data_IF_745636640436
#
_entry.id   IF_745636640436
#
_cell.length_a   1.000
_cell.length_b   1.000
_cell.length_c   1.000
_cell.angle_alpha   90.00
_cell.angle_beta   90.00
_cell.angle_gamma   90.00
#
_symmetry.space_group_name_H-M   'P 1'
#
loop_
_entity.id
_entity.type
_entity.pdbx_description
1 polymer ?
#
# COMPACT_ATOMS: atom_id res chain seq x y z
N UNK A 1 -1.75 0.01 -12.70
CA UNK A 1 -1.34 -0.41 -11.11
C UNK A 1 -1.67 -0.45 -10.46
N UNK A 2 -1.51 -1.21 -9.30
CA UNK A 2 -2.00 -1.17 -7.51
C UNK A 2 -0.56 -0.97 -6.53
N UNK A 3 -0.39 -0.28 -5.79
CA UNK A 3 0.11 -0.59 -4.42
C UNK A 3 0.01 -0.23 -3.26
N UNK A 4 0.07 -1.92 -2.69
CA UNK A 4 0.08 -2.05 -1.26
C UNK A 4 1.14 -1.54 -0.65
N UNK A 5 0.57 -0.56 0.53
CA UNK A 5 1.40 0.48 0.43
C UNK A 5 1.34 0.18 2.12
N UNK A 6 2.17 -0.03 2.96
CA UNK A 6 2.73 0.08 4.72
C UNK A 6 2.30 1.84 5.16
N UNK A 7 2.06 1.83 6.43
CA UNK A 7 1.81 3.19 6.79
C UNK A 7 3.20 4.16 6.41
N UNK A 8 2.88 5.18 6.13
CA UNK A 8 3.80 6.18 6.46
C UNK A 8 5.20 6.48 4.97
N UNK A 9 4.79 5.56 3.86
CA UNK A 9 4.98 5.75 2.55
C UNK A 9 4.70 6.50 1.84
N UNK A 10 3.72 7.27 2.36
CA UNK A 10 3.71 9.03 1.07
C UNK A 10 2.74 8.64 0.46
N UNK A 11 1.40 7.70 0.65
CA UNK A 11 0.32 7.74 -0.35
C UNK A 11 -0.39 8.54 -0.50
N UNK A 12 -0.71 9.69 1.14
CA UNK A 12 -1.88 11.03 0.53
C UNK A 12 -1.19 11.92 -0.22
N UNK A 13 0.29 12.43 -0.12
CA UNK A 13 1.05 13.11 -0.41
C UNK A 13 0.74 12.90 -2.48
N UNK A 14 0.52 11.74 -3.01
CA UNK A 14 0.13 11.44 -4.14
C UNK A 14 -0.95 11.56 -4.39
N UNK A 15 -2.21 11.05 -3.77
CA UNK A 15 -3.41 11.32 -3.79
C UNK A 15 -3.83 12.25 -4.63
N UNK A 16 -4.48 12.05 -6.06
CA UNK A 16 -5.12 13.13 -6.62
C UNK A 16 -4.28 14.00 -7.60
N UNK A 17 -3.13 13.28 -7.38
CA UNK A 17 -1.85 13.65 -8.63
C UNK A 17 -1.69 12.43 -9.56
N UNK A 18 -0.77 12.85 -10.57
CA UNK A 18 -0.50 12.50 -11.63
C UNK A 18 -1.52 10.49 -11.56
N UNK A 19 -2.64 10.81 -11.78
CA UNK A 19 -3.42 9.60 -12.04
C UNK A 19 -3.24 9.36 -10.71
N UNK A 20 -3.25 9.36 -9.57
CA UNK A 20 -3.22 8.43 -8.03
C UNK A 20 -4.40 8.57 -7.48
N UNK A 21 -4.65 7.64 -6.92
CA UNK A 21 -6.07 7.33 -5.82
C UNK A 21 -5.72 6.71 -4.48
N UNK A 22 -5.98 7.08 -3.48
CA UNK A 22 -5.90 6.34 -2.29
C UNK A 22 -6.90 6.16 -1.97
N UNK A 23 -7.16 4.83 -2.02
CA UNK A 23 -8.69 3.58 -1.60
C UNK A 23 -8.87 3.41 -0.62
N UNK A 24 -9.23 4.65 0.67
CA UNK A 24 -9.15 4.13 1.69
C UNK A 24 -10.03 3.00 2.12
N UNK A 25 -9.41 1.82 3.19
CA UNK A 25 -10.19 0.82 3.56
C UNK A 25 -11.50 1.46 4.65
N UNK A 26 -11.27 2.90 5.02
CA UNK A 26 -12.08 2.56 6.30
C UNK A 26 -13.32 3.63 5.56
N UNK A 27 -13.52 3.59 4.49
CA UNK A 27 -14.77 3.93 3.63
C UNK A 27 -15.61 2.74 3.84
N UNK A 28 -15.05 1.53 3.87
CA UNK A 28 -15.91 0.28 4.48
C UNK A 28 -16.00 -0.01 5.16
N UNK A 29 -16.12 0.77 7.07
CA UNK A 29 -17.06 0.95 8.06
C UNK A 29 -18.04 1.64 7.71
N UNK A 30 -19.50 0.54 8.12
CA UNK A 30 -20.82 1.05 8.40
C UNK A 30 -21.14 0.76 9.75
N UNK A 31 -21.42 2.05 10.56
CA UNK A 31 -21.97 2.09 12.16
C UNK A 31 -20.96 0.75 12.81
N UNK A 32 -19.84 1.50 12.53
CA UNK A 32 -18.83 1.05 13.68
C UNK A 32 -18.18 -0.48 12.80
N UNK A 33 -18.57 -0.96 12.46
CA UNK A 33 -18.68 -2.47 11.57
C UNK A 33 -18.28 -2.56 10.15
N UNK A 34 -17.42 -3.68 9.56
CA UNK A 34 -16.79 -4.04 8.05
C UNK A 34 -18.10 -5.22 7.89
N UNK A 35 -18.47 -5.42 6.64
CA UNK A 35 -18.89 -6.69 6.68
C UNK A 35 -17.35 -8.09 6.45
N UNK A 36 -17.51 -9.14 6.86
CA UNK A 36 -16.61 -9.94 7.01
C UNK A 36 -15.68 -10.11 5.26
N UNK A 37 -16.30 -9.59 4.35
CA UNK A 37 -15.62 -9.76 3.14
C UNK A 37 -15.32 -8.52 2.00
N UNK A 38 -15.43 -7.64 3.46
CA UNK A 38 -15.22 -5.90 3.00
C UNK A 38 -14.08 -6.18 1.49
N UNK A 39 -12.99 -6.28 2.09
CA UNK A 39 -12.05 -6.63 0.93
C UNK A 39 -12.14 -7.13 -0.61
N UNK A 40 -13.08 -7.91 -0.84
CA UNK A 40 -13.52 -8.20 -2.26
C UNK A 40 -14.27 -7.15 -3.27
N UNK A 41 -15.03 -6.15 -2.52
CA UNK A 41 -15.36 -4.93 -3.18
C UNK A 41 -14.39 -4.31 -3.41
N UNK A 42 -13.84 -3.98 -2.31
CA UNK A 42 -12.61 -3.33 -2.30
C UNK A 42 -11.39 -3.33 -3.07
N UNK A 43 -11.26 -4.91 -3.52
CA UNK A 43 -9.91 -5.23 -4.20
C UNK A 43 -10.96 -4.64 -5.81
N UNK A 44 -12.12 -5.23 -6.45
CA UNK A 44 -12.53 -4.94 -7.73
C UNK A 44 -12.79 -3.19 -8.13
N UNK A 45 -12.83 -2.45 -6.83
CA UNK A 45 -13.22 -1.06 -7.02
C UNK A 45 -11.07 -0.75 -7.56
N UNK A 46 -10.28 -1.19 -6.61
CA UNK A 46 -8.70 -0.97 -7.08
C UNK A 46 -8.49 -2.10 -8.36
N UNK A 47 -9.09 -2.52 -8.69
CA UNK A 47 -8.81 -3.45 -10.18
C UNK A 47 -9.07 -2.32 -11.36
N UNK A 48 -10.44 -2.04 -10.98
CA UNK A 48 -11.41 -1.83 -12.00
C UNK A 48 -10.73 -0.34 -12.47
N UNK A 49 -10.30 0.73 -11.47
CA UNK A 49 -9.27 1.92 -11.87
C UNK A 49 -7.88 1.76 -11.81
N UNK A 50 -7.52 0.86 -11.75
CA UNK A 50 -6.18 0.66 -12.55
C UNK A 50 -6.13 -0.09 -13.96
N UNK A 51 -7.40 -0.78 -14.39
CA UNK A 51 -7.77 -0.69 -15.52
C UNK A 51 -7.83 0.18 -16.67
N UNK A 52 -8.53 1.23 -15.78
CA UNK A 52 -9.08 2.20 -16.49
C UNK A 52 -6.88 3.39 -16.73
N UNK A 53 -6.67 2.92 -16.35
CA UNK A 53 -5.01 3.21 -16.00
C UNK A 53 -4.74 4.55 -15.02
N UNK A 54 -5.25 4.34 -14.11
CA UNK A 54 -4.96 5.11 -12.46
C UNK A 54 -4.46 4.06 -12.00
N UNK A 55 -3.10 4.48 -10.71
CA UNK A 55 -2.28 4.24 -9.86
C UNK A 55 -2.84 3.92 -8.62
N UNK A 56 -3.35 3.22 -8.32
CA UNK A 56 -4.40 2.82 -6.57
C UNK A 56 -3.65 2.36 -5.71
N UNK A 57 -3.65 3.41 -4.50
CA UNK A 57 -3.12 2.74 -3.48
C UNK A 57 -4.18 1.98 -2.46
N UNK A 58 -3.54 1.09 -2.50
CA UNK A 58 -4.54 0.08 -1.15
C UNK A 58 -3.96 -0.18 0.13
N UNK A 59 -4.61 -0.62 1.22
CA UNK A 59 -3.97 -0.57 2.43
C UNK A 59 -3.38 -2.50 2.36
N UNK A 60 -2.29 -2.49 3.12
CA UNK A 60 -1.40 -3.89 3.48
C UNK A 60 -1.81 -4.68 4.42
N UNK A 61 -3.20 -4.57 4.49
CA UNK A 61 -4.20 -5.62 5.28
C UNK A 61 -3.75 -7.22 4.50
N UNK A 62 -3.18 -8.25 5.35
CA UNK A 62 -3.32 -9.77 5.06
C UNK A 62 -4.56 -10.00 3.93
N UNK A 63 -5.66 -9.69 4.45
CA UNK A 63 -6.84 -10.34 3.14
C UNK A 63 -6.76 -9.37 2.30
N UNK A 64 -6.86 -8.07 2.09
CA UNK A 64 -6.63 -7.42 0.74
C UNK A 64 -5.12 -7.64 -0.40
N UNK A 65 -3.72 -7.96 0.70
CA UNK A 65 -2.88 -8.76 -0.13
C UNK A 65 -3.09 -9.66 -0.88
N UNK A 66 -3.88 -11.05 -0.34
CA UNK A 66 -4.26 -12.05 -0.86
C UNK A 66 -5.24 -12.30 -1.69
N UNK A 67 -6.27 -11.35 -1.86
CA UNK A 67 -7.04 -11.32 -2.97
C UNK A 67 -6.49 -10.51 -4.02
N UNK A 68 -5.46 -9.56 -3.65
CA UNK A 68 -4.70 -9.04 -4.79
C UNK A 68 -3.68 -10.15 -5.71
N UNK A 69 -3.35 -11.12 -5.10
CA UNK A 69 -2.48 -12.34 -5.43
C UNK A 69 -3.62 -12.85 -6.64
N UNK A 70 -4.62 -12.27 -7.09
CA UNK A 70 -5.69 -13.19 -8.02
C UNK A 70 -5.87 -11.86 -8.94
N UNK A 71 -5.01 -10.77 -8.84
CA UNK A 71 -5.21 -10.13 -9.43
C UNK A 71 -4.39 -10.07 -11.09
N UNK A 72 -5.21 -9.33 -12.43
CA UNK A 72 -4.36 -9.32 -13.79
C UNK A 72 -3.38 -7.99 -13.77
N UNK A 73 -4.15 -7.42 -12.99
CA UNK A 73 -3.23 -5.93 -12.62
C UNK A 73 -1.85 -5.87 -12.11
N UNK A 74 -1.17 -5.55 -12.46
CA UNK A 74 0.45 -5.25 -11.82
C UNK A 74 0.05 -4.58 -10.41
N UNK A 75 0.82 -5.09 -9.48
CA UNK A 75 0.34 -5.34 -8.09
C UNK A 75 2.07 -5.44 -6.94
N UNK A 76 2.28 -4.30 -6.38
CA UNK A 76 3.42 -4.20 -5.55
C UNK A 76 3.45 -4.08 -4.35
N UNK A 77 4.09 -4.27 -3.04
CA UNK A 77 4.03 -4.22 -1.88
C UNK A 77 5.28 -3.80 -1.88
N UNK A 78 4.74 -2.47 -1.02
CA UNK A 78 5.75 -0.97 -0.62
C UNK A 78 6.19 -1.01 0.42
N UNK A 79 7.02 -1.14 1.26
CA UNK A 79 7.05 -1.57 2.58
C UNK A 79 8.71 -0.68 2.97
N UNK A 80 8.90 0.09 4.02
CA UNK A 80 9.82 -0.07 4.55
C UNK A 80 10.73 -1.30 5.08
N UNK A 81 12.12 -0.74 4.86
CA UNK A 81 13.53 -2.24 5.79
C UNK A 81 13.00 -2.60 7.19
N UNK A 82 13.10 -3.66 7.24
CA UNK A 82 12.63 -4.08 8.95
C UNK A 82 13.82 -3.22 9.59
N UNK A 83 15.03 -2.78 9.08
CA UNK A 83 16.18 -2.11 10.15
C UNK A 83 16.10 -0.33 9.97
N UNK A 84 14.59 -0.17 9.44
CA UNK A 84 14.17 1.40 9.52
C UNK A 84 13.28 1.48 10.74
N UNK A 85 12.95 0.07 11.54
CA UNK A 85 12.15 0.37 12.82
C UNK A 85 12.24 2.04 13.53
N UNK A 86 13.07 2.35 13.79
CA UNK A 86 13.32 3.66 14.80
C UNK A 86 13.20 4.78 13.78
N UNK A 87 13.18 5.03 12.55
CA UNK A 87 13.29 6.33 12.59
C UNK A 87 11.74 5.98 11.48
N UNK A 88 11.25 4.95 11.31
CA UNK A 88 9.58 4.85 10.40
C UNK A 88 8.96 5.10 11.90
N UNK A 89 8.66 5.05 12.87
CA UNK A 89 8.04 5.22 14.48
C UNK A 89 8.75 6.53 14.57
N UNK A 90 9.63 6.96 14.45
CA UNK A 90 9.62 8.46 14.58
C UNK A 90 8.90 9.14 13.69
N UNK A 91 8.81 8.90 12.43
CA UNK A 91 8.22 9.82 11.55
C UNK A 91 6.56 9.64 11.58
N UNK A 92 6.00 8.14 12.15
CA UNK A 92 5.02 8.08 12.49
C UNK A 92 4.30 9.11 13.84
N UNK A 93 5.33 9.17 14.89
CA UNK A 93 5.21 9.68 15.97
C UNK A 93 4.88 11.22 15.18
N UNK A 94 5.53 11.96 14.42
CA UNK A 94 5.91 13.06 14.42
C UNK A 94 4.03 13.56 13.32
N UNK A 95 3.97 12.50 12.19
CA UNK A 95 2.94 12.80 12.29
C UNK A 95 1.43 12.59 12.85
N UNK A 96 1.46 11.56 13.90
CA UNK A 96 -0.16 11.81 14.83
C UNK A 96 0.57 13.31 15.29
N UNK A 97 1.37 13.94 15.69
CA UNK A 97 1.59 14.94 16.85
C UNK A 97 1.34 16.13 16.00
N UNK A 98 1.22 16.25 14.78
CA UNK A 98 0.44 17.08 13.84
C UNK A 98 -0.70 16.86 13.40
N UNK A 99 -1.52 15.42 13.10
CA UNK A 99 -2.62 15.61 12.74
C UNK A 99 -3.88 15.60 14.14
N UNK A 100 -3.26 14.53 15.14
CA UNK A 100 -3.85 14.21 15.74
C UNK A 100 -5.35 13.31 15.29
N UNK A 101 -4.95 12.83 14.40
CA UNK A 101 -6.11 11.86 13.91
C UNK A 101 -6.05 9.95 14.13
N UNK A 102 -7.00 9.62 14.51
CA UNK A 102 -7.16 8.16 14.96
C UNK A 102 -6.36 7.00 14.53
N UNK A 103 -6.87 7.74 13.08
CA UNK A 103 -5.88 6.75 11.99
C UNK A 103 -4.37 6.48 12.28
N UNK A 104 -3.52 7.94 12.01
CA UNK A 104 -2.44 8.23 12.49
C UNK A 104 -1.78 7.76 13.56
N UNK A 105 -2.77 7.87 14.73
CA UNK A 105 -2.62 6.83 16.23
C UNK A 105 -2.43 5.55 16.13
N UNK A 106 -3.48 4.82 15.47
CA UNK A 106 -3.77 3.49 14.80
C UNK A 106 -2.48 3.08 14.44
N UNK A 107 -1.94 3.63 13.00
CA UNK A 107 -0.82 3.42 12.79
C UNK A 107 0.66 3.34 13.24
N UNK A 108 0.55 4.61 14.43
CA UNK A 108 1.68 4.60 15.06
C UNK A 108 2.15 3.16 16.16
N UNK A 109 0.43 2.99 17.04
CA UNK A 109 0.94 2.03 17.98
C UNK A 109 0.99 0.59 16.94
N UNK A 110 0.15 0.55 16.21
CA UNK A 110 0.35 -0.40 15.30
C UNK A 110 1.95 -1.26 15.27
N UNK A 111 2.57 0.02 14.53
CA UNK A 111 4.45 0.06 14.22
C UNK A 111 4.83 -0.26 15.27
N UNK A 112 4.38 0.36 16.80
CA UNK A 112 5.41 0.30 17.82
C UNK A 112 5.30 -1.57 18.10
N UNK A 113 4.04 -2.04 18.35
CA UNK A 113 3.94 -2.93 18.88
C UNK A 113 4.38 -4.49 17.41
N UNK A 114 3.93 -3.84 16.25
CA UNK A 114 4.15 -5.27 15.17
C UNK A 114 4.69 -5.12 14.17
N UNK A 115 5.88 -3.73 14.15
CA UNK A 115 6.89 -3.10 12.85
C UNK A 115 7.27 -4.57 12.29
N UNK A 116 7.98 -5.35 12.89
CA UNK A 116 8.51 -6.79 12.65
C UNK A 116 8.07 -7.69 11.67
N UNK A 117 7.15 -8.28 12.30
CA UNK A 117 6.34 -9.18 12.04
C UNK A 117 5.34 -8.53 10.75
N UNK A 118 4.98 -7.56 10.94
CA UNK A 118 4.36 -7.06 9.19
C UNK A 118 5.33 -6.87 8.15
N UNK A 119 6.43 -5.96 8.45
CA UNK A 119 7.48 -6.49 7.17
C UNK A 119 7.56 -7.62 6.83
N UNK A 120 8.06 -8.34 7.93
CA UNK A 120 8.21 -9.56 7.72
C UNK A 120 7.19 -10.54 6.82
N UNK A 121 6.14 -10.90 7.16
CA UNK A 121 4.65 -10.66 6.41
C UNK A 121 4.39 -10.16 5.07
N UNK A 122 4.89 -8.81 4.41
CA UNK A 122 5.12 -8.46 3.10
C UNK A 122 5.96 -8.90 2.87
N UNK A 123 7.26 -9.31 3.27
CA UNK A 123 8.45 -10.22 2.44
C UNK A 123 8.30 -11.13 2.01
N UNK A 124 7.33 -12.27 2.80
CA UNK A 124 6.73 -13.13 2.39
C UNK A 124 6.35 -13.73 1.82
N UNK A 125 4.97 -12.64 1.50
CA UNK A 125 4.10 -12.88 1.08
C UNK A 125 4.33 -13.11 -0.44
N UNK A 126 3.49 -13.19 -1.64
CA UNK A 126 3.30 -13.70 -2.91
C UNK A 126 3.60 -12.10 -3.99
N UNK A 127 2.79 -11.32 -3.64
CA UNK A 127 2.81 -9.89 -4.10
C UNK A 127 4.55 -9.34 -4.85
N UNK A 128 4.55 -8.68 -5.71
CA UNK A 128 6.55 -8.77 -5.62
C UNK A 128 6.29 -7.20 -5.27
N UNK A 129 7.59 -6.45 -4.54
CA UNK A 129 7.84 -6.13 -3.77
C UNK A 129 8.66 -4.95 -3.86
N UNK A 130 8.43 -3.58 -3.25
CA UNK A 130 9.86 -3.00 -3.33
C UNK A 130 9.79 -2.54 -1.78
N UNK A 131 10.96 -2.69 -1.12
CA UNK A 131 11.93 -2.37 0.01
C UNK A 131 11.98 -1.17 0.06
N UNK A 132 11.65 0.39 0.80
CA UNK A 132 12.50 1.50 0.70
C UNK A 132 13.89 1.06 1.54
N UNK A 133 14.94 1.31 1.56
CA UNK A 133 16.05 1.26 2.10
C UNK A 133 17.16 2.49 3.11
N UNK A 134 15.86 3.84 2.89
CA UNK A 134 16.24 5.04 3.10
C UNK A 134 14.91 5.37 3.65
N UNK A 135 14.98 6.16 4.61
CA UNK A 135 14.07 6.92 5.92
C UNK A 135 13.42 8.15 5.05
N UNK A 136 14.50 8.81 3.98
CA UNK A 136 13.84 9.92 3.94
C UNK A 136 13.69 9.70 2.30
N UNK A 137 13.10 8.32 1.85
CA UNK A 137 12.45 7.88 0.99
C UNK A 137 11.01 7.26 0.60
N UNK A 138 10.29 8.06 -0.27
CA UNK A 138 8.69 7.94 -0.17
C UNK A 138 8.40 7.44 -1.53
N UNK A 139 7.05 7.13 -1.65
CA UNK A 139 6.50 6.79 -3.40
C UNK A 139 7.08 7.84 -4.49
N UNK A 140 6.74 9.02 -3.90
CA UNK A 140 7.56 10.16 -4.96
C UNK A 140 8.62 9.66 -5.47
N UNK A 141 9.39 9.00 -4.53
CA UNK A 141 10.63 9.12 -5.52
C UNK A 141 10.76 7.71 -5.88
N UNK A 142 10.20 6.70 -5.75
CA UNK A 142 9.97 5.45 -6.45
C UNK A 142 8.71 5.34 -7.57
N UNK A 143 7.75 6.07 -7.76
CA UNK A 143 6.47 5.77 -8.81
C UNK A 143 6.84 5.48 -9.77
N UNK A 144 7.55 6.46 -10.50
CA UNK A 144 8.53 6.52 -11.88
C UNK A 144 9.27 5.09 -12.06
N UNK A 145 9.93 4.51 -10.90
CA UNK A 145 10.23 3.02 -11.84
C UNK A 145 9.19 1.92 -11.11
N UNK A 146 8.56 2.30 -10.79
CA UNK A 146 7.11 0.79 -10.17
C UNK A 146 6.52 0.93 -11.70
N UNK A 147 6.23 2.56 -12.43
CA UNK A 147 5.68 2.66 -13.70
C UNK A 147 6.11 1.94 -14.62
N UNK A 148 7.15 1.95 -14.62
CA UNK A 148 8.25 1.04 -15.72
C UNK A 148 7.79 -0.28 -15.09
N UNK A 149 8.07 -0.60 -14.36
CA UNK A 149 8.14 -2.79 -13.77
C UNK A 149 6.84 -2.66 -14.39
N UNK A 150 5.42 -1.57 -14.29
CA UNK A 150 4.39 -2.43 -14.51
C UNK A 150 4.19 -2.16 -16.19
N UNK A 151 4.48 -1.44 -16.87
CA UNK A 151 4.39 -1.56 -18.49
C UNK A 151 5.21 -2.96 -18.78
N UNK A 152 6.18 -3.54 -18.44
CA UNK A 152 7.06 -4.16 -18.67
C UNK A 152 6.57 -5.57 -18.24
N UNK A 153 5.87 -5.44 -16.87
CA UNK A 153 4.68 -6.71 -16.53
C UNK A 153 3.86 -7.40 -17.18
N UNK A 154 2.87 -6.10 -17.86
CA UNK A 154 1.98 -6.18 -18.80
C UNK A 154 1.77 -7.07 -19.83
N UNK A 155 3.56 -6.29 -20.71
CA UNK A 155 3.98 -6.96 -22.29
C UNK A 155 4.63 -8.21 -22.00
N UNK A 156 5.61 -8.73 -20.89
CA UNK A 156 5.56 -9.70 -20.58
C UNK A 156 4.36 -11.00 -20.36
N UNK A 157 3.81 -10.86 -19.68
CA UNK A 157 2.34 -11.30 -19.62
C UNK A 157 1.78 -11.93 -21.16
N UNK A 158 1.39 -10.56 -21.56
CA UNK A 158 1.32 -10.42 -23.04
C UNK A 158 1.49 -11.23 -24.09
N UNK A 159 2.71 -11.72 -24.24
CA UNK A 159 3.96 -12.66 -24.09
C UNK A 159 4.08 -13.66 -23.98
N UNK A 160 3.18 -14.01 -23.31
CA UNK A 160 2.98 -15.54 -22.70
C UNK A 160 1.74 -16.32 -22.94
N UNK A 161 1.04 -15.19 -23.78
CA UNK A 161 -0.27 -15.83 -24.40
C UNK A 161 -0.25 -15.67 -25.94
#
# INVERSE_FOLDING_TARGET
MIISGYQGIGKSSLAGKNNCIDLESGNFWVDGKRADDWYKPYCQIANHLSEQGYTVFVSSHEVVRKELEKSEEPVFAVFPSIHLKDEWIKKLEERYERTKLDKDYRALMNAKDRYKENITELMQGNLKFYEITRANYHLDDIIDYLEYKSKNYKYLKDKRM
#
